data_IF_671184698143
#
_entry.id   IF_671184698143
#
_cell.length_a   1.000
_cell.length_b   1.000
_cell.length_c   1.000
_cell.angle_alpha   90.00
_cell.angle_beta   90.00
_cell.angle_gamma   90.00
#
_symmetry.space_group_name_H-M   'P 1'
#
loop_
_entity.id
_entity.type
_entity.pdbx_description
1 polymer ?
#
# COMPACT_ATOMS: atom_id res chain seq x y z
N UNK A 1 11.51 5.38 31.71
CA UNK A 1 11.77 5.93 30.24
C UNK A 1 11.11 7.53 30.72
N UNK A 2 12.49 8.20 29.72
CA UNK A 2 12.40 9.84 29.89
C UNK A 2 11.39 9.71 28.72
N UNK A 3 10.22 10.81 28.84
CA UNK A 3 9.80 11.22 27.80
C UNK A 3 10.57 11.87 26.84
N UNK A 4 10.37 11.60 25.19
CA UNK A 4 11.13 12.48 24.13
C UNK A 4 10.96 13.79 24.45
N UNK A 5 12.07 14.53 24.39
CA UNK A 5 12.47 15.99 24.27
C UNK A 5 11.80 16.24 22.93
N UNK A 6 10.82 17.65 23.44
CA UNK A 6 10.00 18.17 22.31
C UNK A 6 10.91 18.56 21.02
N UNK A 7 10.12 18.25 19.58
CA UNK A 7 11.27 18.67 18.57
C UNK A 7 11.08 20.45 18.54
N UNK A 8 12.27 20.57 18.14
CA UNK A 8 12.68 21.55 17.62
C UNK A 8 11.61 22.48 16.81
N UNK A 9 11.49 23.74 17.45
CA UNK A 9 10.43 24.80 16.82
C UNK A 9 10.57 24.60 15.13
N UNK A 10 11.59 24.26 14.53
CA UNK A 10 11.54 24.59 13.23
C UNK A 10 11.40 23.72 12.53
N UNK A 11 11.72 22.24 12.90
CA UNK A 11 10.59 20.85 12.80
C UNK A 11 9.41 20.88 13.24
N UNK A 12 9.04 21.13 14.27
CA UNK A 12 7.78 21.65 14.69
C UNK A 12 6.93 22.62 13.02
N UNK A 13 7.16 23.71 12.94
CA UNK A 13 7.04 24.79 11.40
C UNK A 13 6.76 23.89 10.15
N UNK A 14 8.08 23.04 10.05
CA UNK A 14 7.93 22.03 8.77
C UNK A 14 6.73 20.94 9.08
N UNK A 15 6.73 20.53 10.01
CA UNK A 15 5.63 19.54 10.29
C UNK A 15 3.84 20.06 9.78
N UNK A 16 3.87 21.17 10.25
CA UNK A 16 2.72 22.33 10.13
C UNK A 16 2.94 22.57 8.76
N UNK A 17 3.85 23.08 7.83
CA UNK A 17 3.88 23.55 6.36
C UNK A 17 3.24 21.74 5.41
N UNK A 18 4.01 21.19 5.78
CA UNK A 18 3.68 19.98 5.51
C UNK A 18 2.31 19.54 5.43
N UNK A 19 1.48 19.74 6.28
CA UNK A 19 -0.01 19.21 7.02
C UNK A 19 -0.38 20.38 6.03
N UNK A 20 -0.10 21.16 6.38
CA UNK A 20 -1.37 22.45 6.21
C UNK A 20 -1.56 23.14 4.41
N UNK A 21 0.01 22.98 4.03
CA UNK A 21 0.43 23.74 2.04
C UNK A 21 0.31 22.27 1.69
N UNK A 22 1.38 21.43 2.10
CA UNK A 22 1.28 20.30 1.23
C UNK A 22 0.22 19.27 1.57
N UNK A 23 -0.81 19.49 2.39
CA UNK A 23 -1.68 18.29 2.61
C UNK A 23 -1.58 16.74 2.81
N UNK A 24 0.03 16.54 3.22
CA UNK A 24 0.07 14.96 3.30
C UNK A 24 -0.80 14.07 4.08
N UNK A 25 -1.22 12.80 3.50
CA UNK A 25 -1.61 12.38 4.40
C UNK A 25 -1.17 12.34 5.63
N UNK A 26 -2.37 11.47 7.01
CA UNK A 26 -2.28 11.08 8.25
C UNK A 26 -0.80 10.86 8.25
N UNK A 27 -0.59 9.23 7.69
CA UNK A 27 0.70 8.33 7.88
C UNK A 27 1.83 8.98 6.99
N UNK A 28 2.18 10.19 6.11
CA UNK A 28 3.22 10.31 5.92
C UNK A 28 3.97 11.55 6.93
N UNK A 29 2.99 12.21 7.51
CA UNK A 29 3.18 13.15 8.88
C UNK A 29 3.88 12.32 9.70
N UNK A 30 2.63 11.32 9.94
CA UNK A 30 3.83 10.28 11.18
C UNK A 30 5.19 9.82 10.86
N UNK A 31 5.32 9.60 9.37
CA UNK A 31 6.82 9.15 9.09
C UNK A 31 7.40 10.54 9.29
N UNK A 32 7.17 11.64 9.14
CA UNK A 32 8.35 12.33 8.77
C UNK A 32 8.63 12.99 10.14
N UNK A 33 7.04 13.51 11.16
CA UNK A 33 7.91 12.99 12.40
C UNK A 33 8.94 12.58 13.38
N UNK A 34 8.95 11.01 12.97
CA UNK A 34 9.63 10.24 13.70
C UNK A 34 10.93 10.36 12.91
N UNK A 35 11.33 10.78 11.87
CA UNK A 35 12.39 10.62 10.86
C UNK A 35 13.30 12.16 11.45
N UNK A 36 11.95 13.04 11.76
CA UNK A 36 12.68 14.57 12.22
C UNK A 36 12.87 14.57 14.04
N UNK A 37 11.95 13.36 14.69
CA UNK A 37 12.63 13.37 15.99
C UNK A 37 14.05 12.92 16.47
N UNK A 38 13.94 11.37 15.22
CA UNK A 38 15.64 10.49 14.72
C UNK A 38 16.92 11.85 14.94
N UNK A 39 16.48 12.60 13.62
CA UNK A 39 17.61 13.79 13.50
C UNK A 39 17.97 14.69 14.83
N UNK A 40 16.61 15.31 15.49
CA UNK A 40 17.02 16.13 16.56
C UNK A 40 17.51 14.91 17.45
N UNK A 41 17.47 13.80 18.07
CA UNK A 41 18.14 13.09 18.72
C UNK A 41 19.78 12.81 18.15
N UNK A 42 19.84 12.43 17.07
CA UNK A 42 21.23 12.30 16.58
C UNK A 42 21.88 14.05 16.63
N UNK A 43 21.15 15.07 16.28
CA UNK A 43 21.90 16.27 16.59
C UNK A 43 22.43 16.02 18.09
N UNK A 44 21.37 16.04 19.22
CA UNK A 44 21.68 16.41 20.38
C UNK A 44 22.73 15.36 20.59
N UNK A 45 23.14 14.29 20.43
CA UNK A 45 23.86 13.04 20.83
C UNK A 45 25.44 13.96 20.02
N UNK A 46 25.38 14.58 19.56
CA UNK A 46 27.08 15.16 18.60
C UNK A 46 26.77 16.80 19.39
N UNK A 47 25.90 17.37 20.52
CA UNK A 47 26.07 18.57 20.72
C UNK A 47 25.73 19.69 19.51
N UNK A 48 25.13 19.48 17.94
CA UNK A 48 24.99 20.58 17.31
C UNK A 48 23.42 21.01 17.21
N UNK A 49 23.30 22.23 16.95
CA UNK A 49 21.60 22.73 16.83
C UNK A 49 21.68 22.26 15.62
N UNK A 50 19.89 21.82 15.18
CA UNK A 50 19.71 21.29 13.93
C UNK A 50 19.85 21.48 13.01
N UNK A 51 19.81 23.40 12.66
CA UNK A 51 20.17 23.77 11.59
C UNK A 51 21.16 24.07 11.47
N UNK A 52 22.27 23.57 12.32
CA UNK A 52 23.55 23.91 12.23
C UNK A 52 24.38 22.41 11.63
N UNK A 53 23.93 21.53 11.44
CA UNK A 53 24.54 20.20 11.19
C UNK A 53 25.12 20.16 9.58
N UNK A 54 25.98 19.88 9.82
CA UNK A 54 26.80 19.47 8.04
C UNK A 54 26.58 18.18 7.24
N UNK A 55 27.24 17.82 6.15
CA UNK A 55 27.31 16.55 5.23
C UNK A 55 27.83 15.88 6.15
N UNK A 56 29.02 15.75 6.79
CA UNK A 56 29.61 15.08 7.71
C UNK A 56 28.64 14.94 9.11
N UNK A 57 27.69 15.26 9.28
CA UNK A 57 27.27 14.67 10.44
C UNK A 57 26.62 13.42 10.06
N UNK A 58 25.57 13.88 9.14
CA UNK A 58 24.65 13.30 8.08
C UNK A 58 25.35 11.57 8.11
N UNK A 59 26.87 11.92 7.14
CA UNK A 59 27.27 10.40 6.74
C UNK A 59 27.55 9.61 8.00
N UNK A 60 27.79 10.47 9.34
CA UNK A 60 27.80 9.74 10.50
C UNK A 60 26.21 8.95 10.99
N UNK A 61 25.20 9.90 10.92
CA UNK A 61 24.47 9.18 11.13
C UNK A 61 24.27 8.36 10.17
N UNK A 62 24.54 7.80 9.18
CA UNK A 62 23.57 7.07 8.40
C UNK A 62 25.17 6.16 8.76
N UNK A 63 25.78 5.99 8.92
CA UNK A 63 26.93 4.66 9.36
C UNK A 63 26.68 4.44 10.30
N UNK A 64 26.25 5.51 11.79
CA UNK A 64 25.44 5.07 12.93
C UNK A 64 24.15 4.07 12.27
N UNK A 65 23.03 4.06 11.80
CA UNK A 65 22.01 3.74 11.32
C UNK A 65 22.11 2.13 10.92
N UNK A 66 23.38 2.14 10.31
CA UNK A 66 23.62 1.10 9.15
C UNK A 66 24.17 -0.09 10.03
N UNK A 67 25.17 0.69 10.58
CA UNK A 67 25.83 -0.22 11.85
C UNK A 67 24.98 -0.77 12.96
N UNK A 68 23.76 0.00 13.35
CA UNK A 68 22.99 -0.89 14.25
C UNK A 68 21.40 -1.94 13.28
N UNK A 69 22.14 -1.98 12.28
CA UNK A 69 21.10 -3.17 11.54
C UNK A 69 20.10 -2.34 10.97
N UNK A 70 19.84 -1.42 10.92
CA UNK A 70 18.83 -0.73 10.25
C UNK A 70 19.14 -0.98 8.19
N UNK A 71 18.00 -1.14 7.85
CA UNK A 71 18.24 -1.96 6.49
C UNK A 71 18.45 -0.41 5.52
N UNK A 72 18.89 -0.27 4.30
CA UNK A 72 19.57 0.56 3.15
C UNK A 72 18.45 1.47 2.95
N UNK A 73 17.22 0.50 2.61
CA UNK A 73 16.07 1.25 1.98
C UNK A 73 15.45 2.03 3.09
N UNK A 74 15.56 1.57 4.80
CA UNK A 74 15.13 1.86 5.54
C UNK A 74 15.67 3.52 5.78
N UNK A 75 16.90 3.50 5.50
CA UNK A 75 18.22 4.68 5.85
C UNK A 75 17.63 5.39 4.83
N UNK A 76 17.15 4.99 3.32
CA UNK A 76 16.78 5.74 2.30
C UNK A 76 15.66 6.61 2.18
N UNK A 77 14.66 5.87 3.04
CA UNK A 77 13.30 6.75 3.13
C UNK A 77 13.55 7.39 4.39
N UNK A 78 14.46 7.39 5.56
CA UNK A 78 14.65 8.31 6.33
C UNK A 78 15.53 9.85 5.96
N UNK A 79 16.45 9.65 5.43
CA UNK A 79 17.17 10.76 4.38
C UNK A 79 16.09 11.22 3.09
N UNK A 80 14.82 10.94 2.99
CA UNK A 80 14.26 11.47 2.03
C UNK A 80 13.52 12.72 2.62
N UNK A 81 13.22 12.16 4.06
CA UNK A 81 12.08 12.70 5.24
C UNK A 81 13.30 13.75 5.47
N UNK A 82 14.54 13.77 5.65
CA UNK A 82 15.20 14.87 6.50
C UNK A 82 15.81 15.77 4.97
N UNK A 83 15.85 14.92 3.93
CA UNK A 83 15.97 16.08 2.77
C UNK A 83 14.68 16.68 2.45
N UNK A 84 14.05 16.58 2.71
CA UNK A 84 12.61 17.91 2.06
C UNK A 84 12.90 18.36 3.57
N UNK A 85 12.79 18.03 4.96
CA UNK A 85 13.00 19.41 5.68
C UNK A 85 14.39 20.62 5.57
N UNK A 86 15.37 19.96 5.16
CA UNK A 86 16.30 21.00 5.17
C UNK A 86 16.05 21.51 3.32
N UNK A 87 15.60 21.13 2.40
CA UNK A 87 15.28 21.47 1.44
C UNK A 87 13.90 22.83 1.54
N UNK A 88 12.86 22.96 2.44
CA UNK A 88 11.98 23.66 2.78
C UNK A 88 13.05 25.06 3.85
N UNK A 89 13.82 24.34 4.76
CA UNK A 89 14.55 25.18 5.45
C UNK A 89 15.82 25.98 5.08
N UNK A 90 15.91 25.99 3.59
CA UNK A 90 16.84 26.67 2.66
C UNK A 90 15.72 27.17 2.09
N UNK A 91 14.21 27.62 1.62
CA UNK A 91 14.00 28.34 1.05
C UNK A 91 13.37 29.16 1.99
N UNK A 92 13.17 28.60 3.68
CA UNK A 92 13.22 29.73 4.40
C UNK A 92 14.45 30.75 4.83
N UNK A 93 15.25 30.16 4.60
CA UNK A 93 16.71 31.20 4.74
C UNK A 93 17.06 30.47 5.91
N UNK A 94 16.41 29.71 6.69
CA UNK A 94 16.96 29.03 7.88
C UNK A 94 18.35 28.58 7.71
N UNK A 95 18.83 27.95 6.46
CA UNK A 95 19.77 27.28 6.53
C UNK A 95 20.35 27.69 4.83
N UNK A 96 22.02 28.01 4.56
CA UNK A 96 22.38 28.28 3.00
C UNK A 96 22.37 27.03 2.28
N UNK A 97 22.29 26.15 3.04
CA UNK A 97 21.87 25.16 1.78
C UNK A 97 21.82 23.68 2.57
N UNK A 98 21.11 22.69 2.07
CA UNK A 98 21.00 21.50 2.33
C UNK A 98 21.85 20.34 2.84
N UNK A 99 22.36 20.10 3.81
CA UNK A 99 23.51 19.35 4.30
C UNK A 99 22.86 17.60 4.05
N UNK A 100 21.87 17.80 3.34
CA UNK A 100 21.53 16.11 3.01
C UNK A 100 21.58 16.01 1.31
N UNK A 101 21.82 16.76 0.59
CA UNK A 101 22.29 16.99 -0.74
C UNK A 101 23.51 16.28 -0.62
N UNK A 102 23.56 14.98 -1.77
CA UNK A 102 24.55 14.38 -2.50
C UNK A 102 24.61 13.25 -1.31
N UNK A 103 24.21 13.22 0.31
CA UNK A 103 24.38 12.03 0.82
C UNK A 103 23.62 10.89 0.59
N UNK A 104 24.43 9.48 -0.01
CA UNK A 104 23.81 8.51 -0.48
C UNK A 104 23.89 7.74 0.89
N UNK A 105 22.79 6.73 0.78
CA UNK A 105 22.37 5.62 1.65
C UNK A 105 23.58 4.34 1.27
N UNK A 106 23.63 3.17 1.93
CA UNK A 106 24.29 2.09 1.83
C UNK A 106 23.59 1.58 0.80
N UNK A 107 23.72 0.85 -0.55
CA UNK A 107 23.42 0.20 -1.58
C UNK A 107 22.56 -0.71 -1.12
N UNK A 108 20.87 -0.71 -1.52
CA UNK A 108 20.53 -1.89 -1.41
C UNK A 108 20.34 -2.41 -2.47
N UNK A 109 20.07 -3.82 -2.41
CA UNK A 109 20.11 -4.74 -3.52
C UNK A 109 18.83 -4.65 -4.00
N UNK A 110 19.00 -4.47 -5.41
CA UNK A 110 17.45 -4.50 -5.80
C UNK A 110 17.16 -5.63 -6.07
N UNK A 111 16.13 -6.62 -4.91
CA UNK A 111 15.59 -7.26 -5.67
C UNK A 111 14.53 -6.89 -6.86
N UNK A 112 14.76 -7.66 -7.97
CA UNK A 112 13.90 -7.96 -9.02
C UNK A 112 12.49 -7.86 -8.42
N UNK A 113 11.63 -6.98 -8.93
CA UNK A 113 9.99 -7.35 -8.62
C UNK A 113 9.99 -8.55 -9.10
N UNK A 114 9.24 -9.50 -8.36
CA UNK A 114 9.25 -10.77 -8.72
C UNK A 114 7.86 -10.47 -8.69
N UNK A 115 7.13 -10.51 -10.05
CA UNK A 115 5.53 -10.86 -10.24
C UNK A 115 5.49 -12.72 -9.99
N UNK A 116 4.34 -13.20 -9.79
CA UNK A 116 4.19 -14.35 -9.82
C UNK A 116 4.35 -15.18 -11.28
N UNK A 117 4.64 -15.96 -11.30
CA UNK A 117 4.17 -16.31 -13.00
C UNK A 117 2.33 -17.08 -12.80
N UNK A 118 1.53 -16.91 -13.59
CA UNK A 118 0.36 -17.51 -13.90
C UNK A 118 0.46 -18.66 -13.36
N UNK A 119 0.58 -19.61 -13.08
CA UNK A 119 0.97 -20.89 -12.78
C UNK A 119 0.80 -20.80 -11.34
N UNK A 120 1.67 -20.25 -10.41
CA UNK A 120 2.15 -20.08 -8.99
C UNK A 120 0.90 -18.69 -8.78
N UNK A 121 1.07 -17.91 -9.42
CA UNK A 121 -0.29 -17.36 -8.67
C UNK A 121 -1.97 -18.22 -8.96
N UNK A 122 -2.19 -18.91 -9.82
CA UNK A 122 -3.63 -19.41 -9.87
C UNK A 122 -3.31 -20.42 -8.89
N UNK A 123 -2.37 -21.23 -8.22
CA UNK A 123 -1.98 -22.12 -7.31
C UNK A 123 -2.07 -21.89 -5.74
N UNK A 124 -2.05 -20.74 -6.22
CA UNK A 124 -1.89 -19.18 -4.74
C UNK A 124 -3.48 -19.37 -4.53
N UNK A 125 -4.38 -18.95 -5.76
CA UNK A 125 -5.75 -18.87 -5.52
C UNK A 125 -6.47 -20.20 -5.38
N UNK A 126 -6.17 -21.16 -5.58
CA UNK A 126 -6.98 -22.11 -5.65
C UNK A 126 -6.42 -22.83 -4.41
N UNK A 127 -5.52 -22.85 -3.64
CA UNK A 127 -4.70 -23.56 -2.57
C UNK A 127 -6.22 -23.48 -1.44
N UNK A 128 -6.60 -24.73 -1.20
CA UNK A 128 -7.00 -24.95 -0.08
C UNK A 128 -6.43 -25.70 1.21
N UNK A 129 -6.15 -25.22 2.35
CA UNK A 129 -5.31 -25.72 3.37
C UNK A 129 -6.20 -26.57 4.51
N UNK A 130 -6.67 -27.68 3.89
CA UNK A 130 -6.84 -29.06 4.43
C UNK A 130 -6.90 -28.89 5.86
N UNK A 131 -7.81 -29.20 6.66
CA UNK A 131 -8.31 -29.33 8.25
C UNK A 131 -8.23 -27.47 8.62
N UNK A 132 -8.16 -26.68 7.57
CA UNK A 132 -7.95 -25.16 8.77
C UNK A 132 -9.65 -24.73 8.48
N UNK A 133 -9.45 -23.73 9.90
CA UNK A 133 -10.73 -23.33 10.39
C UNK A 133 -11.07 -22.47 8.67
N UNK A 134 -12.58 -23.08 8.44
CA UNK A 134 -13.70 -23.10 7.41
C UNK A 134 -13.91 -21.49 7.17
N UNK A 135 -13.62 -20.59 8.31
CA UNK A 135 -13.82 -19.03 8.44
C UNK A 135 -12.41 -18.56 7.92
N UNK A 136 -11.53 -18.65 8.36
CA UNK A 136 -10.31 -18.60 8.21
C UNK A 136 -9.93 -18.74 6.70
N UNK A 137 -10.16 -19.92 5.65
CA UNK A 137 -9.86 -20.44 5.02
C UNK A 137 -10.36 -19.53 4.10
N UNK A 138 -11.97 -19.30 4.13
CA UNK A 138 -13.24 -18.81 3.07
C UNK A 138 -12.38 -17.44 3.35
N UNK A 139 -12.19 -16.64 4.03
CA UNK A 139 -11.95 -15.00 4.51
C UNK A 139 -10.38 -14.66 3.26
N UNK A 140 -9.71 -15.47 3.70
CA UNK A 140 -8.25 -15.70 3.31
C UNK A 140 -7.98 -15.82 1.27
N UNK A 141 -8.88 -16.38 0.99
CA UNK A 141 -9.32 -16.96 -0.29
C UNK A 141 -10.29 -16.07 -0.68
N UNK A 142 -11.01 -14.94 -0.47
CA UNK A 142 -11.81 -13.64 -0.61
C UNK A 142 -10.54 -12.80 -1.01
N UNK A 143 -9.63 -12.91 -0.13
CA UNK A 143 -8.57 -11.61 0.21
C UNK A 143 -7.17 -12.11 -1.26
N UNK A 144 -7.26 -13.35 -1.37
CA UNK A 144 -6.05 -13.86 -2.76
C UNK A 144 -6.97 -13.39 -3.80
N UNK A 145 -8.00 -13.93 -4.12
CA UNK A 145 -8.73 -13.18 -5.44
C UNK A 145 -8.85 -11.70 -5.54
N UNK A 146 -9.28 -10.80 -4.47
CA UNK A 146 -9.12 -9.40 -4.49
C UNK A 146 -8.37 -8.97 -4.74
N UNK A 147 -7.10 -9.52 -4.35
CA UNK A 147 -5.54 -9.20 -4.63
C UNK A 147 -5.39 -9.41 -6.31
N UNK A 148 -5.55 -10.65 -6.14
CA UNK A 148 -4.89 -10.96 -7.71
C UNK A 148 -6.16 -10.78 -8.87
N UNK A 149 -7.04 -11.42 -9.18
CA UNK A 149 -7.97 -10.69 -9.43
C UNK A 149 -8.59 -9.71 -9.69
N UNK A 150 -8.52 -8.12 -8.57
CA UNK A 150 -8.97 -6.94 -9.33
C UNK A 150 -7.48 -6.37 -8.65
N UNK A 151 -6.53 -6.69 -8.45
CA UNK A 151 -5.27 -5.86 -8.76
C UNK A 151 -4.92 -5.14 -7.32
N UNK A 152 -6.18 -5.09 -6.11
CA UNK A 152 -6.03 -3.96 -5.68
C UNK A 152 -5.03 -3.94 -4.40
N UNK A 153 -4.87 -2.53 -4.23
CA UNK A 153 -3.71 -2.50 -2.93
C UNK A 153 -4.07 -3.23 -1.99
N UNK A 154 -3.35 -3.01 -0.84
CA UNK A 154 -3.33 -4.09 0.34
C UNK A 154 -4.35 -2.96 1.38
N UNK A 155 -4.39 -1.38 0.99
CA UNK A 155 -5.05 -0.35 1.77
C UNK A 155 -6.18 -0.33 0.93
N UNK A 156 -6.70 -0.68 0.01
CA UNK A 156 -8.02 -0.74 -0.78
C UNK A 156 -8.62 -1.86 -0.51
N UNK A 157 -7.79 -2.71 -0.49
CA UNK A 157 -8.62 -4.37 -0.06
C UNK A 157 -8.63 -4.22 1.47
N UNK A 158 -8.16 -3.54 2.43
CA UNK A 158 -8.39 -3.42 3.98
C UNK A 158 -9.53 -2.42 4.22
N UNK A 159 -9.70 -1.39 3.21
CA UNK A 159 -10.65 0.12 3.13
C UNK A 159 -12.33 -0.51 3.01
N UNK A 160 -12.47 -1.59 2.42
CA UNK A 160 -13.50 -2.25 1.42
C UNK A 160 -14.70 -2.42 2.74
N UNK A 161 -15.96 -2.22 2.50
CA UNK A 161 -17.19 -2.27 3.39
C UNK A 161 -17.85 -3.13 2.24
N UNK A 162 -18.69 -3.80 3.12
CA UNK A 162 -19.30 -5.23 2.18
C UNK A 162 -20.37 -4.14 1.25
N UNK A 163 -21.00 -3.18 1.78
CA UNK A 163 -21.92 -2.72 1.14
C UNK A 163 -21.49 -0.63 0.62
N UNK A 164 -22.08 -0.18 -0.12
CA UNK A 164 -22.32 1.21 -0.06
C UNK A 164 -23.12 1.49 1.71
N UNK A 165 -22.32 2.72 1.89
CA UNK A 165 -22.85 3.43 3.34
C UNK A 165 -22.65 4.75 2.86
N UNK A 166 -23.45 5.26 4.00
CA UNK A 166 -22.95 7.46 3.94
C UNK A 166 -21.68 7.33 4.72
N UNK A 167 -21.16 6.48 5.87
CA UNK A 167 -20.02 6.55 6.27
C UNK A 167 -18.77 6.23 5.34
N UNK A 168 -18.75 5.37 5.02
CA UNK A 168 -17.63 4.78 3.51
C UNK A 168 -17.55 6.17 2.62
N UNK A 169 -18.89 6.77 2.12
CA UNK A 169 -18.45 8.14 1.20
C UNK A 169 -17.35 8.67 2.60
N UNK A 170 -17.61 9.32 3.31
CA UNK A 170 -17.56 10.20 4.48
C UNK A 170 -15.80 9.64 4.87
N UNK A 171 -15.37 8.36 5.13
CA UNK A 171 -13.98 7.79 5.60
C UNK A 171 -13.66 7.66 4.40
N UNK A 172 -13.74 7.96 3.39
CA UNK A 172 -12.91 7.48 1.80
C UNK A 172 -12.64 6.12 2.22
N UNK A 173 -13.90 4.95 2.36
CA UNK A 173 -13.92 3.39 2.12
C UNK A 173 -14.58 3.31 0.61
N UNK A 174 -13.83 1.93 0.86
CA UNK A 174 -14.47 1.52 -0.88
C UNK A 174 -15.52 0.39 -0.27
N UNK A 175 -16.57 0.17 -1.02
CA UNK A 175 -17.34 -1.41 -0.47
C UNK A 175 -17.63 -2.21 -2.33
N UNK A 176 -17.96 -3.34 -2.05
CA UNK A 176 -18.61 -3.91 -2.87
C UNK A 176 -20.01 -4.13 -3.45
N UNK A 177 -19.83 -3.96 -4.54
CA UNK A 177 -21.44 -4.27 -5.28
C UNK A 177 -21.35 -5.80 -5.94
N UNK A 178 -22.16 -6.59 -5.33
CA UNK A 178 -21.61 -7.64 -5.71
C UNK A 178 -23.19 -8.20 -6.76
N UNK A 179 -24.02 -7.89 -7.18
CA UNK A 179 -25.08 -7.52 -8.14
C UNK A 179 -24.67 -7.10 -9.34
N UNK A 180 -24.22 -5.80 -8.93
CA UNK A 180 -23.11 -5.06 -10.41
C UNK A 180 -22.11 -5.60 -10.44
N UNK A 181 -21.23 -6.57 -9.90
CA UNK A 181 -19.75 -7.38 -10.14
C UNK A 181 -19.18 -6.36 -10.46
N UNK A 182 -19.42 -5.49 -9.06
CA UNK A 182 -18.07 -4.57 -8.91
C UNK A 182 -17.24 -4.30 -7.49
N UNK A 183 -16.24 -3.72 -7.45
CA UNK A 183 -15.24 -3.47 -6.74
C UNK A 183 -15.16 -1.91 -6.27
N UNK A 184 -16.10 -0.80 -5.65
CA UNK A 184 -15.91 0.32 -5.44
C UNK A 184 -14.32 0.93 -4.68
N UNK A 185 -13.28 1.94 -5.57
CA UNK A 185 -12.61 1.42 -4.36
C UNK A 185 -11.68 3.13 -4.88
N UNK A 186 -11.06 3.81 -3.34
CA UNK A 186 -10.92 4.83 -3.50
C UNK A 186 -9.24 5.00 -3.64
N UNK A 187 -8.74 5.56 -4.61
CA UNK A 187 -7.51 5.56 -4.60
C UNK A 187 -6.68 6.29 -4.50
N UNK A 188 -5.24 6.62 -4.35
CA UNK A 188 -4.23 7.66 -4.10
C UNK A 188 -4.77 9.44 -4.48
N UNK A 189 -4.95 10.55 -3.58
CA UNK A 189 -5.31 11.44 -3.74
C UNK A 189 -7.01 11.42 -4.07
N UNK A 190 -7.70 10.72 -3.70
CA UNK A 190 -9.18 10.52 -3.19
C UNK A 190 -9.60 10.20 -4.40
N UNK A 191 -8.98 9.97 -5.74
CA UNK A 191 -10.19 9.69 -6.82
C UNK A 191 -10.68 7.91 -6.63
N UNK A 192 -12.07 8.04 -7.08
CA UNK A 192 -12.72 6.80 -7.04
C UNK A 192 -12.41 5.90 -8.22
N UNK A 193 -12.80 4.68 -8.70
CA UNK A 193 -12.53 3.75 -9.26
C UNK A 193 -13.51 2.51 -9.06
N UNK A 194 -14.08 2.44 -10.35
CA UNK A 194 -14.46 0.80 -10.20
C UNK A 194 -13.91 -0.19 -10.77
N UNK A 195 -13.96 -1.56 -10.25
CA UNK A 195 -13.19 -2.22 -10.95
C UNK A 195 -13.92 -3.77 -11.00
N UNK A 196 -13.94 -4.82 -12.29
CA UNK A 196 -14.76 -5.47 -12.06
C UNK A 196 -14.30 -6.67 -11.19
N UNK A 197 -15.28 -7.21 -10.47
CA UNK A 197 -15.05 -8.56 -9.90
C UNK A 197 -15.73 -10.03 -10.96
N UNK A 198 -14.04 -10.39 -10.76
CA UNK A 198 -14.08 -11.86 -11.99
C UNK A 198 -15.01 -12.88 -11.50
N UNK A 199 -15.51 -13.87 -12.50
CA UNK A 199 -15.98 -15.33 -11.30
C UNK A 199 -15.43 -15.92 -10.21
N UNK A 200 -13.89 -15.66 -10.17
CA UNK A 200 -13.49 -16.89 -9.00
C UNK A 200 -13.73 -16.16 -7.47
N UNK A 201 -13.38 -14.18 -8.29
CA UNK A 201 -14.07 -12.78 -7.14
C UNK A 201 -15.17 -13.56 -6.31
N UNK A 202 -15.72 -13.50 -6.91
CA UNK A 202 -17.79 -13.36 -6.74
C UNK A 202 -17.59 -14.45 -6.02
N UNK A 203 -17.66 -15.39 -6.51
CA UNK A 203 -17.32 -17.34 -5.57
C UNK A 203 -16.95 -17.16 -4.28
N UNK A 204 -15.55 -16.75 -4.22
CA UNK A 204 -14.77 -16.82 -2.80
C UNK A 204 -15.59 -15.46 -2.18
N UNK A 205 -16.08 -14.47 -2.79
CA UNK A 205 -17.17 -13.62 -1.40
C UNK A 205 -18.29 -14.22 -1.41
N UNK A 206 -19.19 -15.06 -1.96
CA UNK A 206 -20.25 -16.10 -2.20
C UNK A 206 -20.00 -16.62 -0.70
N UNK A 207 -19.09 -16.77 -0.86
CA UNK A 207 -18.46 -18.38 0.20
C UNK A 207 -17.70 -17.11 1.83
N UNK A 208 -17.38 -16.07 1.25
CA UNK A 208 -16.73 -15.45 2.17
C UNK A 208 -18.29 -14.95 3.29
N UNK A 209 -19.36 -14.00 2.55
CA UNK A 209 -20.10 -13.14 3.33
C UNK A 209 -20.71 -13.75 4.53
N UNK A 210 -21.25 -15.30 4.16
CA UNK A 210 -22.31 -15.93 4.92
C UNK A 210 -21.01 -16.24 6.84
N UNK A 211 -20.27 -16.83 6.32
CA UNK A 211 -19.40 -17.07 7.19
C UNK A 211 -18.82 -16.10 7.87
N UNK A 212 -18.64 -14.80 7.45
CA UNK A 212 -18.54 -13.61 7.94
C UNK A 212 -19.51 -13.00 9.24
N UNK A 213 -20.76 -12.82 8.77
CA UNK A 213 -21.90 -12.48 9.24
C UNK A 213 -21.98 -11.30 9.59
N UNK A 214 -22.59 -10.29 10.38
CA UNK A 214 -23.41 -9.09 10.86
C UNK A 214 -22.05 -8.75 11.76
N UNK A 215 -21.17 -9.34 12.41
CA UNK A 215 -20.35 -9.22 14.04
C UNK A 215 -19.44 -8.17 12.95
N UNK A 216 -18.64 -7.16 13.53
CA UNK A 216 -17.68 -6.20 13.05
C UNK A 216 -17.71 -5.17 12.24
N UNK A 217 -18.96 -4.79 12.01
CA UNK A 217 -19.70 -3.78 11.25
C UNK A 217 -20.01 -3.25 9.85
N UNK A 218 -19.68 -2.35 9.07
CA UNK A 218 -19.85 -2.65 7.46
C UNK A 218 -18.12 -3.34 6.83
N UNK A 219 -17.11 -3.22 7.61
CA UNK A 219 -15.70 -3.63 7.24
C UNK A 219 -16.04 -5.29 6.31
N UNK A 220 -15.57 -5.37 5.02
CA UNK A 220 -15.71 -6.50 4.12
C UNK A 220 -14.79 -7.73 5.23
N UNK A 221 -13.55 -7.10 5.11
CA UNK A 221 -12.37 -8.36 5.84
C UNK A 221 -12.45 -7.90 7.40
N UNK A 222 -12.72 -9.04 8.45
CA UNK A 222 -12.71 -8.97 9.89
C UNK A 222 -11.13 -9.60 10.41
N UNK A 223 -10.98 -9.40 11.06
CA UNK A 223 -10.46 -10.35 12.31
C UNK A 223 -11.09 -11.12 12.84
N UNK A 224 -10.41 -12.12 13.55
CA UNK A 224 -11.60 -13.12 14.41
C UNK A 224 -12.17 -12.58 15.84
N UNK A 225 -11.58 -11.21 16.21
CA UNK A 225 -12.56 -10.19 17.48
C UNK A 225 -13.24 -9.29 16.82
N UNK A 226 -13.35 -10.09 15.63
CA UNK A 226 -15.00 -9.11 14.88
C UNK A 226 -14.44 -7.54 14.15
N UNK A 227 -12.91 -6.46 14.40
CA UNK A 227 -12.37 -5.65 13.88
C UNK A 227 -12.18 -5.93 12.74
N UNK A 228 -11.78 -4.62 11.87
CA UNK A 228 -11.48 -4.58 10.60
C UNK A 228 -10.12 -5.16 10.24
N UNK A 229 -9.68 -5.82 9.46
CA UNK A 229 -8.55 -6.43 9.71
C UNK A 229 -7.41 -5.54 8.70
N UNK A 230 -6.28 -5.29 9.65
CA UNK A 230 -5.03 -4.61 9.32
C UNK A 230 -4.32 -4.72 7.86
N UNK A 231 -3.75 -4.05 7.40
CA UNK A 231 -2.36 -4.72 6.26
C UNK A 231 -1.82 -5.62 7.00
N UNK A 232 -1.16 -5.28 7.49
CA UNK A 232 -0.27 -5.89 8.66
C UNK A 232 -0.29 -7.74 8.74
N UNK A 233 -1.81 -7.45 8.89
CA UNK A 233 -2.50 -8.59 9.21
C UNK A 233 -2.24 -9.41 7.65
N UNK A 234 -3.17 -8.59 7.09
CA UNK A 234 -3.33 -9.70 5.48
C UNK A 234 -1.58 -10.16 4.91
N UNK A 235 -0.65 -8.92 4.99
CA UNK A 235 0.81 -9.54 4.67
C UNK A 235 1.17 -10.96 5.44
N UNK A 236 0.94 -11.00 6.80
CA UNK A 236 1.17 -12.37 7.61
C UNK A 236 0.21 -13.51 6.83
N UNK A 237 -0.82 -13.03 7.07
CA UNK A 237 -1.97 -14.25 5.80
C UNK A 237 -1.49 -14.63 4.38
N UNK A 238 -1.13 -13.96 4.26
CA UNK A 238 -0.52 -14.02 2.64
C UNK A 238 1.00 -14.91 2.72
N UNK A 239 1.72 -14.61 3.35
CA UNK A 239 3.12 -15.03 3.78
C UNK A 239 2.18 -16.61 4.19
N UNK A 240 1.77 -16.82 5.33
CA UNK A 240 1.47 -18.32 5.83
C UNK A 240 0.90 -19.17 4.46
N UNK A 241 0.29 -18.73 3.65
CA UNK A 241 -0.86 -19.05 3.24
C UNK A 241 0.24 -19.43 1.56
N UNK A 242 1.03 -18.69 1.30
CA UNK A 242 2.12 -18.85 0.27
C UNK A 242 3.12 -20.27 0.33
N UNK A 243 3.75 -20.06 1.66
CA UNK A 243 4.38 -21.54 2.10
C UNK A 243 3.20 -23.18 2.43
N UNK A 244 2.10 -23.11 3.14
CA UNK A 244 1.37 -23.88 2.87
C UNK A 244 1.02 -24.38 1.51
N UNK A 245 0.64 -23.31 0.69
CA UNK A 245 0.61 -23.69 -1.00
C UNK A 245 2.07 -24.22 -1.69
N UNK A 246 3.04 -24.09 -0.71
CA UNK A 246 4.19 -24.87 -1.23
C UNK A 246 5.22 -24.04 -2.17
N UNK A 247 4.61 -22.51 -2.21
CA UNK A 247 5.13 -21.62 -3.25
C UNK A 247 6.97 -21.38 -2.62
N UNK A 248 8.09 -21.46 -3.87
CA UNK A 248 9.10 -21.34 -3.01
C UNK A 248 9.39 -19.90 -2.46
N UNK A 249 8.93 -18.81 -2.46
CA UNK A 249 8.92 -17.53 -2.65
C UNK A 249 7.80 -16.95 -2.09
N UNK A 250 7.76 -16.35 -0.29
CA UNK A 250 7.13 -15.71 0.36
C UNK A 250 6.11 -14.40 -0.10
N UNK A 251 4.48 -14.82 -0.81
CA UNK A 251 4.24 -13.58 -1.66
C UNK A 251 3.77 -12.82 -0.42
N UNK A 252 3.65 -11.67 -1.15
CA UNK A 252 2.77 -10.25 -0.10
C UNK A 252 2.20 -9.90 -1.11
N UNK A 253 1.15 -8.68 -0.74
CA UNK A 253 -0.11 -8.40 -1.59
C UNK A 253 0.48 -7.25 -2.66
N UNK A 254 1.94 -6.61 -3.33
CA UNK A 254 2.19 -6.07 -4.09
C UNK A 254 2.26 -6.36 -4.95
N UNK A 255 3.02 -8.05 -4.91
CA UNK A 255 3.36 -8.90 -5.77
C UNK A 255 2.25 -9.49 -6.51
N UNK A 256 0.89 -9.90 -5.82
CA UNK A 256 -0.49 -10.28 -6.34
C UNK A 256 -0.58 -8.96 -7.37
N UNK A 257 -0.95 -8.10 -6.83
CA UNK A 257 -0.86 -6.61 -7.91
C UNK A 257 -0.21 -6.46 -9.07
N UNK A 258 1.20 -6.76 -8.72
CA UNK A 258 1.86 -7.00 -9.76
C UNK A 258 2.08 -8.07 -10.98
N UNK A 259 1.56 -9.42 -10.28
CA UNK A 259 1.21 -10.39 -11.31
C UNK A 259 -0.20 -9.78 -11.55
N UNK A 260 -1.10 -9.78 -11.13
CA UNK A 260 -2.14 -8.98 -11.70
C UNK A 260 -2.12 -7.93 -13.19
N UNK A 261 -1.31 -7.41 -12.90
CA UNK A 261 -0.71 -6.09 -13.96
C UNK A 261 -0.45 -6.96 -15.17
N UNK A 262 1.09 -7.87 -14.74
CA UNK A 262 2.18 -8.35 -15.73
C UNK A 262 1.11 -9.24 -16.72
N UNK A 263 0.46 -10.25 -16.04
CA UNK A 263 -0.50 -11.25 -16.88
C UNK A 263 -1.67 -10.61 -17.48
N UNK A 264 -2.40 -9.25 -17.26
CA UNK A 264 -3.50 -8.56 -18.17
C UNK A 264 -2.95 -8.15 -18.96
N UNK A 265 -1.65 -7.10 -18.93
CA UNK A 265 -1.17 -6.85 -20.48
C UNK A 265 -0.72 -7.56 -21.31
N UNK A 266 -0.25 -8.92 -20.91
CA UNK A 266 0.72 -9.85 -21.38
C UNK A 266 -0.29 -10.95 -22.68
N UNK A 267 -2.10 -10.84 -21.76
CA UNK A 267 -2.71 -11.43 -22.61
C UNK A 267 -3.70 -10.34 -23.18
N UNK A 268 -3.31 -9.23 -22.77
CA UNK A 268 -5.14 -8.49 -23.55
C UNK A 268 -4.11 -7.45 -24.69
N UNK A 269 -2.49 -6.99 -24.17
CA UNK A 269 -1.35 -5.89 -25.10
C UNK A 269 -2.28 -4.68 -24.65
N UNK A 270 -3.21 -4.54 -24.01
CA UNK A 270 -3.78 -3.11 -24.09
C UNK A 270 -3.66 -2.59 -22.33
N UNK A 271 -2.15 -2.00 -22.62
CA UNK A 271 -1.30 -0.72 -21.69
C UNK A 271 -2.13 -0.02 -21.07
N UNK A 272 -3.14 0.86 -21.43
CA UNK A 272 -4.04 1.61 -21.27
C UNK A 272 -5.18 1.17 -20.30
N UNK A 273 -5.39 0.42 -20.71
CA UNK A 273 -7.00 -0.43 -19.71
C UNK A 273 -5.90 -0.80 -18.52
N UNK A 274 -4.91 -1.49 -18.62
CA UNK A 274 -4.20 -2.22 -17.53
C UNK A 274 -3.97 -0.53 -16.69
N UNK A 275 -3.36 0.40 -16.99
CA UNK A 275 -3.11 1.24 -16.26
C UNK A 275 -4.35 2.08 -15.59
N UNK A 276 -5.45 1.88 -16.30
CA UNK A 276 -6.61 2.76 -16.03
C UNK A 276 -7.38 1.60 -14.59
N UNK A 277 -7.38 0.59 -15.09
CA UNK A 277 -7.99 -0.44 -13.87
C UNK A 277 -7.00 -0.52 -12.41
N UNK A 278 -5.44 -0.59 -12.84
CA UNK A 278 -4.59 0.14 -11.38
C UNK A 278 -4.10 1.62 -11.06
N UNK A 279 -5.29 1.92 -11.48
CA UNK A 279 -5.32 3.88 -10.95
C UNK A 279 -4.06 3.83 -10.55
N UNK A 280 -3.22 4.21 -11.79
CA UNK A 280 -1.73 4.79 -12.26
C UNK A 280 -2.04 6.58 -12.65
N UNK A 281 -1.20 7.25 -11.56
CA UNK A 281 -1.80 8.99 -11.94
C UNK A 281 -1.59 9.66 -12.87
N UNK A 282 -0.30 8.94 -13.58
CA UNK A 282 0.19 9.28 -14.44
C UNK A 282 -0.52 9.82 -15.73
N UNK A 283 -1.33 9.75 -16.04
CA UNK A 283 -2.46 10.08 -17.27
C UNK A 283 -3.19 11.10 -17.56
N UNK A 284 -2.68 12.38 -17.89
CA UNK A 284 -2.66 13.58 -17.72
C UNK A 284 -4.11 13.66 -18.60
N UNK A 285 -5.07 13.40 -18.08
CA UNK A 285 -6.53 14.23 -18.13
C UNK A 285 -7.53 13.58 -16.93
N UNK A 286 -8.10 14.42 -16.47
CA UNK A 286 -9.50 13.73 -15.77
C UNK A 286 -10.33 13.68 -16.26
N UNK A 287 -10.61 12.47 -17.18
CA UNK A 287 -11.60 11.65 -17.31
C UNK A 287 -12.78 11.34 -16.32
N UNK A 288 -13.85 12.03 -16.59
CA UNK A 288 -14.69 11.16 -15.74
C UNK A 288 -15.27 9.97 -16.58
N UNK A 289 -15.08 9.19 -15.17
CA UNK A 289 -15.11 7.67 -16.10
C UNK A 289 -16.66 7.71 -16.47
N UNK A 290 -16.85 7.21 -17.89
CA UNK A 290 -18.00 7.24 -17.95
C UNK A 290 -18.85 5.71 -17.97
N UNK A 291 -20.02 5.39 -17.98
CA UNK A 291 -20.49 3.88 -17.80
C UNK A 291 -19.99 3.32 -19.42
N UNK A 292 -19.58 4.00 -20.62
CA UNK A 292 -19.10 2.79 -21.40
C UNK A 292 -17.61 2.38 -21.50
N UNK A 293 -16.89 3.11 -20.64
CA UNK A 293 -15.20 2.92 -20.21
C UNK A 293 -15.52 1.82 -19.20
N UNK A 294 -15.77 1.37 -18.01
CA UNK A 294 -16.25 0.55 -17.46
C UNK A 294 -16.89 -0.91 -18.35
N UNK A 295 -17.63 -0.46 -18.95
CA UNK A 295 -17.81 -2.03 -19.87
C UNK A 295 -16.81 -2.07 -21.28
N UNK A 296 -15.89 -1.53 -21.61
CA UNK A 296 -14.56 -1.78 -22.27
C UNK A 296 -13.48 -2.41 -21.28
N UNK A 297 -13.49 -1.76 -20.18
CA UNK A 297 -12.35 -2.22 -19.38
C UNK A 297 -12.78 -3.60 -18.41
N UNK A 298 -14.07 -3.63 -18.26
CA UNK A 298 -14.63 -5.24 -17.94
C UNK A 298 -14.48 -5.96 -19.02
N UNK A 299 -14.54 -5.79 -20.46
CA UNK A 299 -14.29 -6.92 -21.73
C UNK A 299 -12.66 -7.27 -21.29
N UNK A 300 -11.90 -6.31 -21.91
CA UNK A 300 -10.74 -6.63 -21.42
C UNK A 300 -10.17 -7.25 -20.80
N UNK A 301 -10.38 -7.28 -19.16
CA UNK A 301 -10.25 -8.05 -18.28
C UNK A 301 -11.20 -8.97 -18.51
N UNK A 302 -12.34 -9.58 -18.85
CA UNK A 302 -12.84 -10.99 -18.65
C UNK A 302 -12.05 -11.64 -19.89
N UNK A 303 -11.63 -11.04 -21.34
CA UNK A 303 -10.98 -12.07 -22.34
C UNK A 303 -9.36 -11.99 -21.95
N UNK A 304 -8.98 -11.52 -21.12
CA UNK A 304 -7.42 -11.57 -20.77
C UNK A 304 -6.98 -11.85 -18.99
N UNK A 305 -7.61 -11.76 -18.29
CA UNK A 305 -7.40 -12.67 -16.92
C UNK A 305 -7.53 -13.51 -16.42
N UNK A 306 -6.74 -14.76 -16.30
CA UNK A 306 -7.12 -15.97 -16.16
C UNK A 306 -7.96 -15.93 -15.00
N UNK A 307 -8.29 -15.41 -13.80
CA UNK A 307 -9.29 -15.25 -13.09
C UNK A 307 -11.31 -14.70 -13.35
N UNK A 308 -11.18 -13.87 -14.92
CA UNK A 308 -12.24 -13.69 -15.21
C UNK A 308 -13.32 -14.71 -15.14
N UNK A 309 -12.46 -15.60 -15.90
CA UNK A 309 -13.57 -16.66 -16.29
C UNK A 309 -13.25 -17.81 -15.48
N UNK A 310 -14.57 -18.78 -15.24
CA UNK A 310 -13.92 -20.10 -14.59
C UNK A 310 -13.91 -21.10 -16.21
N UNK A 311 -12.79 -22.02 -16.64
CA UNK A 311 -13.19 -23.06 -17.39
C UNK A 311 -13.65 -24.36 -17.29
#
# INVERSE_FOLDING_TARGET
MTAPAPLPAEAQRYLEHVRVEKRLAARTLTLYTLDLEKLAQFASAVSVPLLHLQPAHIRRFVAHMHGAGRSSRGIALILSGWRGFFTWAARQGLVSSNPVQGVRGPKAAKPLPKALGVDDAVRLADFHAGGADPWLEARDAAMVELLYGCGLRVGELVGLDRTAGSDAAREGRGWIDLQAGEAHVLGKGGKRRSLPLGTAARQALAVWLPLRGSAGGPALFVGQRGTRLSAQSVWKRLRQRSGQAGLSTPVHPHMLRHSFASHLLQSSGDLRAVQELLGHANITTTQVYTRLDFQHLAKVYDAAHPRARKK
#
